data_IF_450049953051
#
_entry.id   IF_450049953051
#
_cell.length_a   1.000
_cell.length_b   1.000
_cell.length_c   1.000
_cell.angle_alpha   90.00
_cell.angle_beta   90.00
_cell.angle_gamma   90.00
#
_symmetry.space_group_name_H-M   'P 1'
#
loop_
_entity.id
_entity.type
_entity.pdbx_description
1 polymer ?
#
# COMPACT_ATOMS: atom_id res chain seq x y z
N UNK A 1 37.33 -13.76 26.87
CA UNK A 1 37.09 -13.84 25.63
C UNK A 1 35.72 -13.69 25.97
N UNK A 2 35.19 -12.45 25.55
CA UNK A 2 33.46 -13.02 24.77
C UNK A 2 32.93 -11.37 24.48
N UNK A 3 33.79 -11.16 23.18
CA UNK A 3 33.07 -10.09 22.15
C UNK A 3 32.93 -10.95 20.96
N UNK A 4 31.58 -11.63 20.63
CA UNK A 4 31.23 -11.95 20.08
C UNK A 4 29.62 -12.39 20.22
N UNK A 5 29.02 -11.96 21.09
CA UNK A 5 27.59 -11.99 21.05
C UNK A 5 26.44 -10.88 20.39
N UNK A 6 27.14 -9.68 20.46
CA UNK A 6 26.63 -8.55 20.24
C UNK A 6 26.27 -8.57 18.48
N UNK A 7 27.13 -8.68 17.92
CA UNK A 7 26.95 -8.78 16.14
C UNK A 7 25.36 -9.72 15.71
N UNK A 8 25.15 -10.59 16.31
CA UNK A 8 23.97 -11.14 15.46
C UNK A 8 22.63 -10.76 15.52
N UNK A 9 22.65 -9.71 17.19
CA UNK A 9 21.50 -9.16 17.28
C UNK A 9 20.87 -7.93 16.30
N UNK A 10 22.03 -7.32 15.56
CA UNK A 10 21.53 -6.39 14.61
C UNK A 10 21.70 -6.47 13.51
N UNK A 11 21.91 -7.98 12.77
CA UNK A 11 21.74 -8.59 11.79
C UNK A 11 20.36 -9.05 11.69
N UNK A 12 19.79 -9.51 12.79
CA UNK A 12 18.53 -9.59 12.81
C UNK A 12 17.11 -8.82 13.07
N UNK A 13 17.90 -7.69 13.25
CA UNK A 13 16.43 -6.50 13.13
C UNK A 13 16.89 -5.69 11.59
N UNK A 14 17.40 -6.23 11.05
CA UNK A 14 17.63 -5.81 9.20
C UNK A 14 16.25 -6.54 8.21
N UNK A 15 16.18 -7.67 9.23
CA UNK A 15 15.58 -8.96 8.11
C UNK A 15 14.50 -9.29 8.70
N UNK A 16 13.51 -8.62 9.99
CA UNK A 16 12.23 -9.06 10.06
C UNK A 16 11.03 -8.15 9.24
N UNK A 17 11.50 -7.31 8.12
CA UNK A 17 10.59 -6.82 7.63
C UNK A 17 10.82 -6.96 6.25
N UNK A 18 11.33 -8.12 5.56
CA UNK A 18 10.48 -8.53 4.47
C UNK A 18 9.33 -9.04 3.67
N UNK A 19 8.33 -7.66 4.26
CA UNK A 19 7.05 -8.36 3.64
C UNK A 19 6.84 -7.94 2.10
N UNK A 20 7.06 -9.38 1.02
CA UNK A 20 6.23 -9.44 -0.27
C UNK A 20 5.89 -8.14 -0.65
N UNK A 21 6.97 -6.75 -0.72
CA UNK A 21 6.66 -5.84 -1.86
C UNK A 21 7.54 -5.12 -1.95
N UNK A 22 7.65 -5.28 -3.03
CA UNK A 22 8.87 -4.86 -3.93
C UNK A 22 8.65 -3.02 -4.36
N UNK A 23 9.46 -2.56 -4.44
CA UNK A 23 9.90 -1.00 -4.72
C UNK A 23 9.11 -0.78 -5.75
N UNK A 24 8.24 0.15 -5.78
CA UNK A 24 7.69 0.72 -7.22
C UNK A 24 6.23 -0.02 -7.49
N UNK A 25 5.65 -1.00 -6.46
CA UNK A 25 4.76 -1.74 -6.67
C UNK A 25 3.52 -1.59 -5.59
N UNK A 26 2.29 -1.60 -5.52
CA UNK A 26 1.53 -1.98 -4.93
C UNK A 26 0.84 -3.45 -4.23
N UNK A 27 0.52 -3.95 -3.11
CA UNK A 27 -0.32 -5.10 -3.35
C UNK A 27 -1.68 -4.33 -3.14
N UNK A 28 -2.67 -5.12 -3.81
CA UNK A 28 -4.32 -4.65 -3.67
C UNK A 28 -5.04 -5.75 -3.64
N UNK A 29 -5.25 -5.89 -2.26
CA UNK A 29 -6.36 -7.37 -1.74
C UNK A 29 -7.95 -6.67 -1.93
N UNK A 30 -8.97 -7.00 -2.47
CA UNK A 30 -9.76 -6.84 -2.76
C UNK A 30 -11.02 -8.08 -2.63
N UNK A 31 -12.50 -7.68 -2.37
CA UNK A 31 -13.17 -8.47 -1.93
C UNK A 31 -14.49 -7.93 -2.09
N UNK A 32 -15.77 -8.83 -2.65
CA UNK A 32 -17.05 -8.48 -2.35
C UNK A 32 -17.78 -8.25 -0.71
N UNK A 33 -16.85 -8.70 -0.06
CA UNK A 33 -17.39 -8.57 1.64
C UNK A 33 -16.19 -7.79 2.41
N UNK A 34 -16.72 -7.32 3.52
CA UNK A 34 -16.10 -5.93 4.05
C UNK A 34 -14.95 -6.62 4.97
N UNK A 35 -14.58 -8.13 5.20
CA UNK A 35 -13.92 -8.68 6.06
C UNK A 35 -12.23 -9.50 5.00
N UNK A 36 -12.42 -9.18 4.07
CA UNK A 36 -11.79 -9.26 3.24
C UNK A 36 -11.76 -11.46 3.49
N UNK A 37 -12.40 -11.87 3.30
CA UNK A 37 -12.67 -13.33 3.44
C UNK A 37 -12.26 -14.11 2.14
N UNK A 38 -12.39 -13.46 1.38
CA UNK A 38 -11.81 -14.11 -0.01
C UNK A 38 -10.67 -13.55 -0.35
N UNK A 39 -9.73 -14.40 -1.09
CA UNK A 39 -8.48 -14.46 -1.26
C UNK A 39 -8.03 -13.73 -2.56
N UNK A 40 -8.51 -12.89 -3.08
CA UNK A 40 -8.31 -11.57 -3.87
C UNK A 40 -7.55 -10.81 -3.66
N UNK A 41 -6.02 -10.79 -4.66
CA UNK A 41 -5.00 -9.96 -4.67
C UNK A 41 -4.59 -10.08 -5.62
N UNK A 42 -3.62 -8.90 -6.33
CA UNK A 42 -2.81 -8.78 -6.94
C UNK A 42 -1.92 -7.82 -6.52
N UNK A 43 -0.43 -7.85 -7.44
CA UNK A 43 0.19 -6.93 -7.14
C UNK A 43 0.47 -6.07 -8.39
N UNK A 44 0.68 -4.70 -8.58
CA UNK A 44 0.84 -3.44 -9.54
C UNK A 44 1.82 -3.17 -9.17
N UNK A 45 1.99 -2.33 -10.77
CA UNK A 45 2.90 -1.09 -10.62
C UNK A 45 2.81 0.07 -10.49
N UNK A 46 3.57 0.76 -9.65
CA UNK A 46 2.96 2.54 -10.04
C UNK A 46 2.51 3.39 -10.81
N UNK A 47 1.45 4.06 -10.90
CA UNK A 47 0.98 4.77 -12.37
C UNK A 47 0.19 3.62 -13.29
N UNK A 48 0.11 1.99 -13.02
CA UNK A 48 -0.81 1.66 -13.81
C UNK A 48 -2.39 1.73 -13.32
N UNK A 49 -3.59 1.92 -14.55
CA UNK A 49 -4.80 1.85 -13.95
C UNK A 49 -5.24 0.24 -13.85
N UNK A 50 -5.79 0.15 -12.89
CA UNK A 50 -6.22 -1.38 -12.74
C UNK A 50 -7.99 -1.19 -12.47
N UNK A 51 -8.60 -1.99 -12.89
CA UNK A 51 -10.22 -2.06 -12.97
C UNK A 51 -10.66 -3.09 -12.05
N UNK A 52 -11.84 -2.23 -11.15
CA UNK A 52 -12.25 -3.47 -10.61
C UNK A 52 -14.11 -3.87 -10.70
N UNK A 53 -14.77 -4.37 -10.91
CA UNK A 53 -16.15 -4.48 -10.76
C UNK A 53 -16.52 -5.46 -9.75
N UNK A 54 -17.73 -4.37 -8.89
CA UNK A 54 -18.80 -4.57 -8.21
C UNK A 54 -17.86 -5.07 -6.60
N UNK A 55 -16.70 -4.83 -6.75
CA UNK A 55 -15.85 -5.35 -5.08
C UNK A 55 -17.12 -3.93 -3.87
N UNK A 56 -16.88 -4.75 -2.53
CA UNK A 56 -17.27 -3.81 -1.84
C UNK A 56 -15.75 -3.17 -0.77
N UNK A 57 -14.23 -3.87 -0.87
CA UNK A 57 -13.76 -3.57 -0.32
C UNK A 57 -12.37 -3.70 -0.97
N UNK A 58 -11.62 -2.65 -0.24
CA UNK A 58 -10.01 -2.88 -0.79
C UNK A 58 -8.66 -2.58 0.23
N UNK A 59 -8.23 -3.21 -0.19
CA UNK A 59 -6.73 -2.71 0.74
C UNK A 59 -5.25 -2.42 -0.11
N UNK A 60 -4.74 -1.71 0.05
CA UNK A 60 -3.89 -1.05 -0.84
C UNK A 60 -2.30 -1.23 0.34
N UNK A 61 -1.53 -1.57 0.03
CA UNK A 61 -0.33 -1.68 0.80
C UNK A 61 0.60 -1.48 -0.42
N UNK A 62 1.75 -0.59 0.35
CA UNK A 62 2.65 0.00 -0.65
C UNK A 62 4.33 -0.24 0.43
N UNK A 63 5.02 -0.09 0.08
CA UNK A 63 6.47 0.04 1.01
C UNK A 63 6.97 1.37 1.07
N UNK A 64 6.59 1.82 -0.28
CA UNK A 64 6.71 3.71 -0.09
C UNK A 64 5.59 4.25 -0.11
N UNK A 65 6.00 5.73 0.59
CA UNK A 65 4.83 7.02 0.73
C UNK A 65 4.29 6.76 -0.49
N UNK A 66 2.99 6.96 -0.75
CA UNK A 66 2.01 6.33 -1.90
C UNK A 66 0.85 7.07 -1.58
N UNK A 67 0.02 7.63 -2.89
CA UNK A 67 -1.71 7.86 -2.94
C UNK A 67 -2.26 6.79 -3.83
N UNK A 68 -3.30 6.77 -3.57
CA UNK A 68 -4.04 5.62 -4.45
C UNK A 68 -5.13 6.33 -4.95
N UNK A 69 -5.17 6.73 -6.04
CA UNK A 69 -6.31 7.30 -6.37
C UNK A 69 -7.62 6.34 -7.25
N UNK A 70 -8.81 7.08 -6.18
CA UNK A 70 -10.34 6.69 -7.21
C UNK A 70 -11.12 7.35 -8.04
N UNK A 71 -11.33 6.55 -9.11
CA UNK A 71 -12.25 6.75 -10.71
C UNK A 71 -12.89 5.91 -10.53
N UNK A 72 -14.12 6.82 -11.00
CA UNK A 72 -15.62 6.40 -11.17
C UNK A 72 -15.53 5.41 -12.67
N UNK A 73 -15.85 4.23 -12.96
CA UNK A 73 -15.59 3.38 -13.99
C UNK A 73 -14.46 3.16 -14.06
N UNK A 74 -14.03 2.82 -15.46
CA UNK A 74 -12.99 2.18 -16.19
C UNK A 74 -11.77 3.55 -16.69
N UNK A 75 -10.66 2.90 -16.44
CA UNK A 75 -9.45 3.35 -17.79
C UNK A 75 -8.96 4.78 -17.03
N UNK A 76 -9.35 4.69 -15.78
CA UNK A 76 -8.61 6.05 -14.58
C UNK A 76 -9.23 7.32 -15.02
N UNK A 77 -10.02 7.55 -15.41
CA UNK A 77 -10.17 8.60 -16.28
C UNK A 77 -11.52 9.92 -15.58
N UNK A 78 -12.56 9.49 -14.51
CA UNK A 78 -12.91 10.35 -14.06
C UNK A 78 -12.74 10.28 -12.40
N UNK A 79 -12.07 10.92 -11.81
CA UNK A 79 -11.36 11.12 -10.51
C UNK A 79 -12.63 11.05 -9.51
N UNK A 80 -12.80 10.44 -8.40
CA UNK A 80 -13.82 10.97 -7.31
C UNK A 80 -12.97 11.27 -6.33
N UNK A 81 -11.84 10.26 -6.01
CA UNK A 81 -10.93 10.56 -4.82
C UNK A 81 -9.52 9.91 -4.72
N UNK A 82 -8.81 11.06 -3.69
CA UNK A 82 -7.28 10.46 -3.21
C UNK A 82 -7.09 10.34 -1.93
N UNK A 83 -6.34 9.30 -1.61
CA UNK A 83 -6.08 9.02 -0.41
C UNK A 83 -4.50 8.20 0.24
N UNK A 84 -3.98 9.36 1.23
CA UNK A 84 -2.56 8.84 1.24
C UNK A 84 -2.32 7.38 1.59
N UNK A 85 -1.23 6.86 0.87
CA UNK A 85 -0.69 5.52 1.90
C UNK A 85 0.20 5.24 2.32
N UNK A 86 0.57 5.10 3.65
CA UNK A 86 1.03 5.11 4.82
C UNK A 86 1.48 3.39 5.14
N UNK A 87 2.07 2.48 4.03
CA UNK A 87 1.84 1.25 4.58
C UNK A 87 1.10 0.43 3.98
N UNK A 88 -0.43 0.95 4.91
CA UNK A 88 -1.29 0.28 4.36
C UNK A 88 -3.07 1.21 4.49
N UNK A 89 -3.42 1.05 3.49
CA UNK A 89 -4.89 2.06 3.39
C UNK A 89 -6.08 0.59 3.12
N UNK A 90 -7.08 0.68 4.13
CA UNK A 90 -8.38 -0.45 3.95
C UNK A 90 -9.67 0.82 3.74
N UNK A 91 -10.13 0.28 2.99
CA UNK A 91 -11.77 0.78 2.78
C UNK A 91 -12.81 -0.62 2.58
N UNK A 92 -13.77 -0.22 3.43
CA UNK A 92 -14.55 -2.16 3.21
C UNK A 92 -16.11 -1.31 3.04
N UNK A 93 -16.15 -0.43 2.24
CA UNK A 93 -17.65 -0.03 1.64
C UNK A 93 -16.98 1.41 0.46
N UNK A 94 -17.15 0.07 -0.20
CA UNK A 94 -16.53 1.64 -1.53
C UNK A 94 -17.92 2.14 -2.17
N UNK A 95 -19.03 1.48 -2.08
CA UNK A 95 -19.92 2.22 -2.87
C UNK A 95 -20.48 3.34 -1.89
N UNK A 96 -20.58 3.06 -0.11
CA UNK A 96 -21.15 4.04 0.30
C UNK A 96 -19.81 4.92 0.46
N UNK A 97 -18.44 4.97 0.72
CA UNK A 97 -17.62 5.72 0.61
C UNK A 97 -17.12 6.93 -0.72
N UNK A 98 -17.10 5.87 -1.98
CA UNK A 98 -16.95 6.68 -2.54
C UNK A 98 -18.19 7.27 -3.73
N UNK A 99 -18.81 6.37 -3.34
CA UNK A 99 -20.85 6.74 -4.43
C UNK A 99 -20.35 5.83 -5.67
N UNK A 100 -19.23 4.64 -6.01
CA UNK A 100 -19.08 3.94 -7.09
C UNK A 100 -19.76 2.37 -6.88
N UNK A 101 -20.00 1.95 -7.94
CA UNK A 101 -20.30 0.69 -8.33
C UNK A 101 -19.13 -0.10 -9.12
N UNK A 102 -18.67 1.04 -9.87
CA UNK A 102 -17.32 0.68 -11.02
C UNK A 102 -16.77 1.63 -10.76
N UNK A 103 -15.34 0.68 -10.59
CA UNK A 103 -14.31 2.06 -10.08
C UNK A 103 -13.27 1.40 -10.34
N UNK A 104 -11.98 2.05 -10.80
CA UNK A 104 -10.57 1.86 -11.49
C UNK A 104 -9.09 2.71 -10.07
N UNK A 105 -8.93 1.87 -10.08
CA UNK A 105 -7.58 2.77 -9.41
C UNK A 105 -6.32 2.86 -9.71
N UNK A 106 -5.61 3.71 -9.38
CA UNK A 106 -3.83 3.89 -9.71
C UNK A 106 -3.16 4.45 -8.26
N UNK A 107 -2.01 3.80 -8.12
CA UNK A 107 -1.68 3.78 -7.26
C UNK A 107 -0.45 5.24 -7.37
N UNK A 108 0.48 6.31 -6.99
CA UNK A 108 1.22 7.02 -7.47
C UNK A 108 2.68 7.10 -6.04
N UNK A 109 3.88 7.59 -6.75
CA UNK A 109 4.56 7.64 -5.62
C UNK A 109 4.02 9.22 -5.29
N UNK A 110 4.20 9.38 -3.44
CA UNK A 110 4.15 10.43 -2.78
C UNK A 110 5.15 11.04 -2.28
N UNK A 111 5.93 11.72 -2.61
CA UNK A 111 6.93 12.76 -1.17
C UNK A 111 6.11 12.90 -0.51
N UNK A 112 6.37 12.85 0.68
CA UNK A 112 5.69 13.11 2.27
C UNK A 112 4.04 13.14 2.48
N UNK A 113 4.17 11.65 1.89
CA UNK A 113 2.58 12.16 2.13
C UNK A 113 2.10 11.63 3.66
N UNK A 114 2.83 10.50 4.20
CA UNK A 114 3.44 10.20 5.29
C UNK A 114 4.02 11.26 6.33
N UNK A 115 3.53 11.78 7.36
CA UNK A 115 3.81 13.02 8.41
C UNK A 115 4.49 11.90 8.70
N UNK A 116 5.71 10.84 8.72
CA UNK A 116 6.24 9.84 9.57
C UNK A 116 7.18 10.95 10.78
N UNK A 117 7.23 10.80 11.74
CA UNK A 117 8.93 11.36 12.15
C UNK A 117 9.96 10.79 11.69
N UNK A 118 10.60 11.18 10.78
CA UNK A 118 11.91 10.79 9.72
C UNK A 118 12.72 10.80 10.82
N UNK A 119 13.04 9.90 11.45
CA UNK A 119 14.01 9.70 12.45
C UNK A 119 15.89 10.12 12.15
N UNK A 120 16.44 10.97 12.55
CA UNK A 120 17.05 11.85 11.66
C UNK A 120 18.52 10.50 11.62
N UNK A 121 18.55 10.28 10.48
CA UNK A 121 19.43 9.46 10.12
C UNK A 121 21.08 9.69 10.60
N UNK A 122 21.46 9.19 11.83
CA UNK A 122 22.09 9.04 12.40
C UNK A 122 23.44 8.82 11.52
N UNK A 123 24.55 9.47 10.32
CA UNK A 123 25.20 8.12 9.64
C UNK A 123 26.22 7.61 10.26
N UNK A 124 25.88 6.05 11.22
CA UNK A 124 27.01 5.86 11.69
C UNK A 124 26.38 4.23 11.29
N UNK A 125 26.04 3.64 10.42
CA UNK A 125 25.81 2.13 9.97
C UNK A 125 27.24 2.30 8.93
N UNK A 126 28.37 2.26 9.39
CA UNK A 126 29.86 1.59 9.20
C UNK A 126 29.78 0.22 9.87
#
# INVERSE_FOLDING_TARGET
MLKSATAIIFASMCLNGAYSQSAGNAEVNYSYNSNFSENYRLTQRFGVCQNFYLYNSIRVKTLEDSEVLFYNGYNCNNLVARRDVCGTFVENNIKSTFGVQYFSTMVLPKSNACRYPKRKRRNNCD
#
